data_IF_916305147622
#
_entry.id   IF_916305147622
#
_cell.length_a   1.000
_cell.length_b   1.000
_cell.length_c   1.000
_cell.angle_alpha   90.00
_cell.angle_beta   90.00
_cell.angle_gamma   90.00
#
_symmetry.space_group_name_H-M   'P 1'
#
loop_
_entity.id
_entity.type
_entity.pdbx_description
1 polymer ?
#
# COMPACT_ATOMS: atom_id res chain seq x y z
N UNK A 1 6.62 -10.93 -12.93
CA UNK A 1 6.73 -11.28 -10.86
C UNK A 1 7.83 -12.58 -11.05
N UNK A 2 7.93 -13.64 -11.64
CA UNK A 2 9.02 -14.35 -11.31
C UNK A 2 10.01 -13.61 -12.13
N UNK A 3 9.70 -13.54 -13.53
CA UNK A 3 10.80 -12.89 -14.16
C UNK A 3 11.56 -11.65 -13.44
N UNK A 4 11.07 -10.95 -13.06
CA UNK A 4 11.53 -9.80 -12.38
C UNK A 4 12.68 -10.44 -11.12
N UNK A 5 12.46 -11.14 -10.58
CA UNK A 5 13.13 -11.56 -9.19
C UNK A 5 14.67 -12.05 -10.12
N UNK A 6 14.16 -13.25 -10.69
CA UNK A 6 15.25 -13.97 -11.69
C UNK A 6 15.85 -12.84 -12.43
N UNK A 7 16.11 -11.80 -12.95
CA UNK A 7 16.45 -10.80 -13.59
C UNK A 7 17.27 -9.81 -11.99
N UNK A 8 16.97 -9.47 -11.47
CA UNK A 8 17.00 -9.54 -10.23
C UNK A 8 18.38 -10.15 -9.56
N UNK A 9 18.03 -11.30 -8.96
CA UNK A 9 18.85 -12.17 -8.81
C UNK A 9 20.29 -12.30 -9.43
N UNK A 10 19.85 -12.17 -10.85
CA UNK A 10 21.15 -12.90 -11.53
C UNK A 10 22.48 -11.45 -11.63
N UNK A 11 21.68 -10.26 -11.24
CA UNK A 11 22.65 -9.22 -10.80
C UNK A 11 23.58 -9.11 -9.54
N UNK A 12 22.54 -10.22 -8.67
CA UNK A 12 23.20 -10.24 -7.01
C UNK A 12 21.85 -9.04 -6.16
N UNK A 13 21.26 -8.93 -6.92
CA UNK A 13 19.84 -7.96 -6.48
C UNK A 13 18.62 -8.10 -5.81
N UNK A 14 18.15 -7.26 -5.29
CA UNK A 14 16.49 -7.72 -4.59
C UNK A 14 15.63 -6.57 -4.42
N UNK A 15 14.47 -6.64 -4.61
CA UNK A 15 13.11 -5.77 -4.87
C UNK A 15 13.31 -5.10 -3.87
N UNK A 16 13.87 -4.76 -2.61
CA UNK A 16 14.18 -4.02 -1.50
C UNK A 16 15.30 -3.20 -1.61
N UNK A 17 16.28 -4.06 -1.71
CA UNK A 17 17.48 -3.38 -2.21
C UNK A 17 17.58 -2.05 -3.21
N UNK A 18 16.89 -2.33 -4.52
CA UNK A 18 16.54 -1.43 -5.31
C UNK A 18 16.01 -0.58 -5.54
N UNK A 19 15.06 -0.19 -4.50
CA UNK A 19 14.72 0.72 -4.14
C UNK A 19 15.22 1.94 -2.86
N UNK A 20 16.11 1.18 -1.79
CA UNK A 20 17.25 2.16 -0.88
C UNK A 20 18.30 2.05 -1.26
N UNK A 21 18.92 1.66 -2.74
CA UNK A 21 20.00 2.17 -3.20
C UNK A 21 19.73 3.22 -3.91
N UNK A 22 21.19 4.25 -3.91
CA UNK A 22 21.72 4.98 -3.64
C UNK A 22 20.98 6.27 -3.22
N UNK A 23 19.48 6.24 -1.84
CA UNK A 23 18.81 7.28 -1.23
C UNK A 23 20.73 6.88 0.16
N UNK A 24 21.25 6.84 0.82
CA UNK A 24 22.05 7.07 1.14
C UNK A 24 21.54 6.64 2.52
N UNK A 25 22.04 6.65 3.62
CA UNK A 25 21.75 6.47 4.72
C UNK A 25 20.09 5.94 5.35
N UNK A 26 19.77 4.41 5.71
CA UNK A 26 18.42 4.20 6.00
C UNK A 26 17.88 4.60 7.16
N UNK A 27 17.26 5.20 7.42
CA UNK A 27 15.97 5.45 8.86
C UNK A 27 15.31 5.23 8.59
N UNK A 28 14.54 4.39 9.59
CA UNK A 28 13.06 3.96 9.98
C UNK A 28 12.00 5.47 9.95
N UNK A 29 10.72 5.33 9.44
CA UNK A 29 9.90 5.58 9.24
C UNK A 29 9.64 7.19 8.33
N UNK A 30 11.01 6.86 7.44
CA UNK A 30 11.23 7.40 6.11
C UNK A 30 10.66 7.08 5.00
N UNK A 31 10.44 7.37 4.03
CA UNK A 31 9.91 6.70 2.88
C UNK A 31 11.17 6.56 1.73
N UNK A 32 11.15 5.49 1.09
CA UNK A 32 12.02 5.18 -0.27
C UNK A 32 11.35 5.12 -1.27
N UNK A 33 12.04 5.60 -2.20
CA UNK A 33 12.39 6.50 -2.47
C UNK A 33 12.32 7.55 -2.01
N UNK A 34 13.05 8.52 -1.50
CA UNK A 34 12.03 9.69 -0.70
C UNK A 34 11.48 10.65 -0.79
N UNK A 35 11.19 10.48 -2.74
CA UNK A 35 9.71 11.54 -3.32
C UNK A 35 9.10 10.42 -3.84
N UNK A 36 8.69 9.06 -3.01
CA UNK A 36 7.71 8.09 -3.28
C UNK A 36 7.95 8.21 -4.82
N UNK A 37 7.32 6.88 -5.40
CA UNK A 37 7.42 6.39 -6.92
C UNK A 37 6.34 6.45 -7.25
N UNK A 38 6.12 7.56 -8.84
CA UNK A 38 4.68 7.95 -9.16
C UNK A 38 5.08 7.58 -10.55
N UNK A 39 3.56 6.83 -10.78
CA UNK A 39 3.28 6.83 -12.23
C UNK A 39 2.55 7.59 -12.88
N UNK A 40 2.89 8.33 -14.13
CA UNK A 40 2.02 9.65 -14.72
C UNK A 40 1.25 9.25 -15.27
N UNK A 41 0.92 8.11 -15.61
CA UNK A 41 -0.28 7.47 -16.97
C UNK A 41 -1.16 6.66 -16.50
N UNK A 42 -0.82 5.88 -15.40
CA UNK A 42 -1.63 5.33 -14.86
C UNK A 42 -2.18 5.81 -13.24
N UNK A 43 -1.27 7.06 -13.01
CA UNK A 43 -1.54 7.50 -11.54
C UNK A 43 -1.09 6.31 -10.27
N UNK A 44 -0.74 5.40 -10.37
CA UNK A 44 -0.19 4.49 -9.34
C UNK A 44 0.83 5.52 -8.46
N UNK A 45 0.93 4.83 -7.62
CA UNK A 45 1.85 5.32 -6.15
C UNK A 45 2.60 4.27 -5.53
N UNK A 46 3.86 4.44 -5.08
CA UNK A 46 3.80 3.16 -3.91
C UNK A 46 5.38 4.32 -3.13
N UNK A 47 5.38 3.74 -2.28
CA UNK A 47 7.07 3.68 -1.08
C UNK A 47 7.24 3.10 -0.33
N UNK A 48 8.68 2.77 0.11
CA UNK A 48 8.88 1.84 1.09
C UNK A 48 9.23 1.93 2.49
N UNK A 49 8.79 1.61 3.41
CA UNK A 49 9.29 2.35 5.04
C UNK A 49 9.53 1.07 5.60
N UNK A 50 10.15 1.15 6.70
CA UNK A 50 10.20 0.04 7.93
C UNK A 50 10.06 0.92 9.25
N UNK A 51 9.25 0.10 10.06
CA UNK A 51 9.42 0.25 11.68
C UNK A 51 10.59 -0.38 12.64
N UNK A 52 10.61 0.07 13.65
CA UNK A 52 11.61 -0.09 14.54
C UNK A 52 11.07 -1.57 15.39
N UNK A 53 11.69 -2.34 15.48
CA UNK A 53 11.53 -3.76 16.23
C UNK A 53 10.86 -4.63 15.78
N UNK A 54 10.71 -5.09 14.85
CA UNK A 54 10.45 -6.12 14.34
C UNK A 54 11.58 -7.21 14.09
N UNK A 55 11.66 -8.54 14.19
CA UNK A 55 12.33 -9.41 13.85
C UNK A 55 12.52 -10.24 12.92
N UNK A 56 11.16 -10.64 12.32
CA UNK A 56 10.95 -11.14 10.61
C UNK A 56 10.56 -9.74 9.66
N UNK A 57 10.05 -8.89 9.97
CA UNK A 57 9.58 -7.92 9.08
C UNK A 57 11.15 -7.03 8.83
N UNK A 58 11.75 -6.69 7.83
CA UNK A 58 12.77 -5.62 7.20
C UNK A 58 11.82 -4.24 7.25
N UNK A 59 10.82 -4.25 6.46
CA UNK A 59 10.11 -3.29 6.02
C UNK A 59 8.63 -3.49 4.89
N UNK A 60 8.32 -2.96 4.92
CA UNK A 60 7.10 -2.85 3.91
C UNK A 60 6.82 -2.27 2.77
N UNK A 61 5.84 -2.05 1.55
CA UNK A 61 5.80 -1.21 0.31
C UNK A 61 4.63 -0.64 0.87
N UNK A 62 3.78 0.19 0.70
CA UNK A 62 2.41 1.28 0.77
C UNK A 62 1.61 1.09 -0.67
N UNK A 63 1.28 0.84 -1.38
CA UNK A 63 0.98 0.96 -2.46
C UNK A 63 -0.63 1.54 -2.79
N UNK A 64 -0.60 2.70 -3.82
CA UNK A 64 -1.89 3.68 -3.77
C UNK A 64 -2.29 4.28 -5.31
N UNK A 65 -3.52 4.48 -5.57
CA UNK A 65 -4.14 5.09 -6.78
C UNK A 65 -4.29 5.92 -6.37
N UNK A 66 -3.38 7.33 -7.27
CA UNK A 66 -4.36 8.77 -6.83
C UNK A 66 -5.54 9.37 -8.30
N UNK A 67 -6.06 10.46 -7.48
CA UNK A 67 -7.50 10.28 -7.38
C UNK A 67 -7.93 10.08 -9.57
N UNK A 68 -6.55 10.84 -10.54
CA UNK A 68 -6.13 10.56 -12.22
C UNK A 68 -6.86 9.29 -12.52
N UNK A 69 -6.47 8.25 -11.61
CA UNK A 69 -5.98 6.87 -11.84
C UNK A 69 -7.10 6.00 -11.80
N UNK A 70 -8.12 6.88 -10.91
CA UNK A 70 -9.44 6.04 -9.74
C UNK A 70 -10.43 5.96 -11.36
N UNK A 71 -11.62 5.31 -11.22
CA UNK A 71 -12.36 5.18 -12.11
C UNK A 71 -13.27 5.66 -12.40
N UNK A 72 -14.35 6.04 -13.29
CA UNK A 72 -15.49 6.99 -13.43
C UNK A 72 -16.33 7.07 -12.11
N UNK A 73 -16.88 7.70 -11.30
CA UNK A 73 -17.67 8.23 -10.39
C UNK A 73 -17.25 7.12 -9.05
N UNK A 74 -15.93 7.32 -8.91
CA UNK A 74 -15.51 6.75 -7.82
C UNK A 74 -15.43 8.08 -6.43
N UNK A 75 -16.40 7.42 -5.18
CA UNK A 75 -16.66 8.56 -4.73
C UNK A 75 -15.95 8.63 -3.06
N UNK A 76 -15.37 9.16 -2.33
CA UNK A 76 -15.07 8.70 -1.25
C UNK A 76 -15.86 8.56 -0.28
N UNK A 77 -16.15 7.34 1.16
CA UNK A 77 -16.97 7.41 2.17
C UNK A 77 -17.29 8.73 2.85
N UNK A 78 -18.44 8.85 3.29
CA UNK A 78 -19.27 9.90 4.21
C UNK A 78 -18.36 9.91 5.37
N UNK A 79 -17.31 11.11 5.22
CA UNK A 79 -17.31 11.57 6.76
C UNK A 79 -17.92 11.98 7.66
N UNK A 80 -18.43 10.78 8.81
CA UNK A 80 -19.51 10.88 9.61
C UNK A 80 -18.79 11.81 10.88
N UNK A 81 -17.59 11.54 10.84
CA UNK A 81 -17.01 12.45 12.94
C UNK A 81 -15.56 12.89 12.19
N UNK A 82 -14.74 13.59 11.54
CA UNK A 82 -13.68 13.56 11.66
C UNK A 82 -13.51 15.03 11.37
N UNK A 83 -12.15 15.30 12.37
CA UNK A 83 -11.61 17.15 12.53
C UNK A 83 -10.58 16.68 11.56
N UNK A 84 -10.15 15.76 11.17
CA UNK A 84 -9.07 15.99 10.02
C UNK A 84 -9.62 15.98 8.86
N UNK A 85 -8.59 17.04 7.94
CA UNK A 85 -9.57 16.87 6.48
C UNK A 85 -8.78 15.64 5.73
N UNK A 86 -9.38 15.29 5.06
CA UNK A 86 -8.99 14.39 4.26
C UNK A 86 -8.41 14.70 3.10
N UNK A 87 -7.35 14.38 2.32
CA UNK A 87 -6.78 14.63 0.99
C UNK A 87 -8.09 14.40 0.19
N UNK A 88 -8.63 15.55 -1.02
CA UNK A 88 -9.76 15.76 -1.93
C UNK A 88 -9.08 16.02 -3.02
N UNK A 89 -10.10 15.82 -3.81
CA UNK A 89 -10.28 16.31 -5.42
C UNK A 89 -9.13 16.15 -6.21
N UNK A 90 -7.91 16.92 -6.87
CA UNK A 90 -6.70 16.14 -7.21
C UNK A 90 -5.81 15.83 -6.28
N UNK A 91 -6.10 16.00 -5.04
CA UNK A 91 -5.24 15.44 -4.13
C UNK A 91 -5.58 13.97 -3.65
N UNK A 92 -7.01 13.64 -3.80
CA UNK A 92 -7.51 12.69 -3.24
C UNK A 92 -6.68 11.28 -3.63
N UNK A 93 -6.33 10.51 -2.74
CA UNK A 93 -5.51 9.08 -2.59
C UNK A 93 -6.00 7.95 -2.09
N UNK A 94 -6.17 6.61 -2.56
CA UNK A 94 -6.76 5.67 -1.94
C UNK A 94 -5.33 4.95 -2.23
N UNK A 95 -5.08 4.09 -0.13
CA UNK A 95 -3.81 2.86 0.16
C UNK A 95 -4.70 1.56 -0.76
N UNK A 96 -4.60 0.83 -1.85
CA UNK A 96 -4.87 -0.27 -1.85
C UNK A 96 -4.30 -1.46 -0.95
N UNK A 97 -2.94 -2.00 -0.79
CA UNK A 97 -2.25 -3.05 0.10
C UNK A 97 -1.25 -2.61 -0.03
N UNK A 98 -0.65 -2.98 1.66
CA UNK A 98 0.64 -3.38 2.32
C UNK A 98 1.54 -4.26 1.71
N UNK A 99 2.39 -4.14 1.20
CA UNK A 99 3.25 -5.85 1.42
C UNK A 99 4.60 -5.83 2.46
N UNK A 100 4.55 -6.61 3.02
CA UNK A 100 5.27 -6.76 4.42
C UNK A 100 6.80 -7.65 3.59
N UNK A 101 7.95 -7.19 4.08
CA UNK A 101 9.38 -7.62 3.46
C UNK A 101 10.17 -7.99 4.47
N UNK A 102 10.99 -9.32 4.16
CA UNK A 102 11.71 -9.85 5.23
C UNK A 102 13.08 -9.39 4.69
N UNK A 103 14.35 -9.56 5.49
CA UNK A 103 15.31 -9.21 5.31
C UNK A 103 16.41 -9.55 3.76
N UNK A 104 15.78 -10.50 3.34
CA UNK A 104 16.29 -10.79 2.01
C UNK A 104 15.33 -9.95 0.82
N UNK A 105 14.70 -9.28 0.87
CA UNK A 105 13.89 -8.58 -0.04
C UNK A 105 12.82 -9.89 -0.33
N UNK A 106 12.22 -10.60 0.24
CA UNK A 106 10.98 -11.39 -0.35
C UNK A 106 9.83 -11.11 0.61
N UNK A 107 8.62 -10.95 -0.10
CA UNK A 107 7.34 -11.02 0.65
C UNK A 107 6.72 -11.80 1.29
N UNK A 108 6.81 -11.46 2.83
CA UNK A 108 5.81 -12.25 4.27
C UNK A 108 4.33 -12.49 3.82
N UNK A 109 4.01 -11.24 3.27
CA UNK A 109 2.70 -11.04 3.43
C UNK A 109 2.02 -9.75 2.93
N UNK A 110 0.62 -9.91 2.81
CA UNK A 110 0.09 -8.72 2.54
C UNK A 110 -0.92 -8.03 3.51
N UNK A 111 -1.28 -6.57 4.14
CA UNK A 111 -2.22 -6.35 5.18
C UNK A 111 -2.65 -4.90 4.31
N UNK A 112 -3.95 -4.84 5.17
CA UNK A 112 -4.62 -4.10 5.32
C UNK A 112 -4.16 -3.15 6.39
N UNK A 113 -4.44 -1.49 6.25
CA UNK A 113 -4.52 -0.95 7.63
C UNK A 113 -5.65 -0.21 7.48
N UNK A 114 -5.45 0.85 8.85
CA UNK A 114 -6.70 2.07 8.82
C UNK A 114 -6.40 3.22 8.46
N UNK A 115 -7.23 4.19 8.53
CA UNK A 115 -7.11 5.48 7.04
C UNK A 115 -5.46 6.17 8.01
N UNK A 116 -5.97 6.58 9.46
CA UNK A 116 -4.44 7.14 10.16
C UNK A 116 -3.23 6.75 9.73
N UNK A 117 -3.05 5.54 9.56
CA UNK A 117 -1.78 5.06 8.60
C UNK A 117 -1.11 5.37 7.97
N UNK A 118 -1.89 5.56 6.34
CA UNK A 118 -1.79 6.16 5.34
C UNK A 118 -1.89 7.66 4.84
N UNK A 119 -2.76 8.07 6.22
CA UNK A 119 -3.41 9.48 5.62
C UNK A 119 -4.24 9.77 4.69
N UNK A 120 -4.70 8.54 3.85
CA UNK A 120 -6.03 8.58 2.62
C UNK A 120 -7.00 9.16 2.89
N UNK A 121 -7.33 9.29 1.61
CA UNK A 121 -9.05 9.40 1.84
C UNK A 121 -9.23 8.14 1.68
N UNK A 122 -10.58 8.37 2.30
CA UNK A 122 -11.31 6.56 2.76
C UNK A 122 -12.20 6.25 1.42
N UNK A 123 -12.19 5.10 1.04
CA UNK A 123 -13.00 4.75 -0.15
C UNK A 123 -13.45 3.21 0.50
N UNK A 124 -14.55 3.11 -0.07
CA UNK A 124 -15.45 1.60 0.49
C UNK A 124 -14.71 0.66 -0.12
N UNK A 125 -14.74 -0.63 0.38
CA UNK A 125 -14.16 -1.42 -0.27
C UNK A 125 -13.70 -1.99 -2.02
N UNK A 126 -15.29 -1.95 -2.31
CA UNK A 126 -15.63 -2.42 -3.71
C UNK A 126 -15.07 -1.08 -4.53
N UNK A 127 -15.36 0.31 -3.81
CA UNK A 127 -14.26 1.23 -4.80
C UNK A 127 -13.03 1.07 -4.78
N UNK A 128 -12.07 1.14 -4.07
CA UNK A 128 -10.65 0.46 -3.96
C UNK A 128 -10.39 -0.94 -4.88
N UNK A 129 -11.24 -2.16 -4.60
CA UNK A 129 -11.01 -3.40 -5.45
C UNK A 129 -11.03 -2.80 -7.20
N UNK A 130 -11.87 -1.69 -7.76
CA UNK A 130 -12.14 -1.34 -8.79
C UNK A 130 -10.97 -0.27 -9.55
N UNK A 131 -10.05 0.00 -8.85
CA UNK A 131 -8.95 0.69 -8.97
C UNK A 131 -7.53 -0.51 -9.24
N UNK A 132 -7.96 -1.71 -8.68
CA UNK A 132 -6.77 -2.82 -8.28
C UNK A 132 -6.36 -3.22 -10.48
N UNK A 133 -7.36 -2.97 -11.11
CA UNK A 133 -7.24 -3.25 -12.41
C UNK A 133 -5.99 -2.50 -13.08
N UNK A 134 -6.41 -0.68 -12.62
CA UNK A 134 -5.40 0.05 -13.22
C UNK A 134 -4.09 -0.14 -12.04
N UNK A 135 -3.95 -0.13 -11.60
CA UNK A 135 -2.70 -0.58 -10.75
C UNK A 135 -1.56 -0.97 -11.52
N UNK A 136 -0.53 0.00 -11.96
CA UNK A 136 0.56 -0.31 -12.80
C UNK A 136 1.89 0.72 -12.81
N UNK A 137 2.90 0.37 -12.11
CA UNK A 137 4.20 1.47 -12.34
C UNK A 137 4.88 0.59 -13.49
N UNK A 138 5.25 1.52 -14.53
CA UNK A 138 5.78 1.01 -15.70
C UNK A 138 7.22 2.02 -16.49
N UNK A 139 7.21 2.53 -16.22
CA UNK A 139 8.44 3.47 -16.14
C UNK A 139 9.69 2.87 -14.86
N UNK A 140 10.91 3.31 -15.70
CA UNK A 140 12.21 2.34 -15.84
C UNK A 140 12.50 2.86 -13.82
N UNK A 141 12.09 3.66 -13.19
CA UNK A 141 12.63 4.53 -11.70
C UNK A 141 12.46 3.69 -10.84
N UNK A 142 12.65 3.38 -9.73
CA UNK A 142 14.12 3.51 -9.49
C UNK A 142 14.69 2.10 -9.97
N UNK A 143 13.66 0.90 -10.41
CA UNK A 143 14.14 0.12 -11.09
C UNK A 143 12.54 -0.39 -11.62
N UNK A 144 12.86 -0.93 -13.00
CA UNK A 144 11.90 -1.77 -13.52
C UNK A 144 11.55 -2.82 -13.04
N UNK A 145 12.43 -3.79 -13.12
CA UNK A 145 11.90 -5.36 -12.54
C UNK A 145 11.32 -4.74 -10.94
N UNK A 146 11.48 -3.86 -10.53
CA UNK A 146 10.38 -4.46 -8.96
C UNK A 146 9.50 -3.41 -9.18
N UNK A 147 8.90 -2.34 -10.04
CA UNK A 147 7.70 -1.93 -10.64
C UNK A 147 7.13 -2.59 -11.16
N UNK A 148 7.94 -3.26 -12.29
CA UNK A 148 6.82 -4.53 -12.87
C UNK A 148 6.09 -5.76 -11.64
N UNK A 149 6.96 -5.88 -11.03
CA UNK A 149 6.79 -7.39 -9.50
C UNK A 149 5.78 -6.64 -8.93
N UNK A 150 5.80 -5.16 -8.36
CA UNK A 150 4.63 -4.76 -7.18
C UNK A 150 3.25 -4.59 -8.30
N UNK A 151 3.58 -4.42 -9.79
CA UNK A 151 2.01 -4.71 -10.38
C UNK A 151 1.85 -5.90 -10.79
N UNK A 152 3.02 -6.56 -10.38
CA UNK A 152 2.58 -8.10 -10.89
C UNK A 152 1.58 -8.88 -9.37
N UNK A 153 2.33 -8.23 -8.32
CA UNK A 153 1.63 -8.68 -7.05
C UNK A 153 -0.05 -8.76 -6.86
N UNK A 154 -0.38 -7.06 -7.32
CA UNK A 154 -1.41 -6.77 -7.56
C UNK A 154 -2.33 -7.37 -8.36
N UNK A 155 -2.23 -7.92 -9.46
CA UNK A 155 -2.59 -9.18 -10.76
C UNK A 155 -2.71 -10.03 -9.94
N UNK A 156 -1.68 -10.88 -9.11
CA UNK A 156 -1.70 -11.97 -9.04
C UNK A 156 -2.44 -12.35 -7.87
N UNK A 157 -2.46 -11.59 -6.76
CA UNK A 157 -2.54 -11.79 -5.26
C UNK A 157 -4.04 -11.09 -4.88
N UNK A 158 -4.90 -10.95 -6.35
CA UNK A 158 -5.97 -9.70 -6.53
C UNK A 158 -7.18 -10.50 -5.27
N UNK A 159 -7.19 -11.63 -5.44
CA UNK A 159 -8.45 -12.41 -4.43
C UNK A 159 -8.20 -12.42 -2.84
N UNK A 160 -6.77 -12.34 -2.83
CA UNK A 160 -6.07 -12.30 -1.18
C UNK A 160 -6.47 -10.29 -1.01
N UNK A 161 -6.20 -9.71 -1.76
CA UNK A 161 -6.22 -7.99 -1.55
C UNK A 161 -7.84 -7.67 -1.49
N UNK A 162 -8.21 -8.51 -2.36
CA UNK A 162 -10.05 -7.74 -2.19
C UNK A 162 -10.90 -8.73 -0.90
N UNK A 163 -10.45 -10.06 -0.31
CA UNK A 163 -10.66 -10.28 0.45
C UNK A 163 -10.34 -9.25 2.03
N UNK A 164 -8.97 -8.85 1.72
CA UNK A 164 -8.37 -8.03 3.35
C UNK A 164 -9.20 -5.95 2.81
N UNK A 165 -9.34 -5.87 1.96
CA UNK A 165 -10.43 -4.95 1.74
C UNK A 165 -11.67 -4.81 2.28
N UNK A 166 -11.89 -6.58 2.22
CA UNK A 166 -13.62 -6.07 2.28
C UNK A 166 -13.58 -6.17 3.86
N UNK A 167 -12.43 -6.98 4.52
CA UNK A 167 -12.69 -7.32 6.05
C UNK A 167 -12.07 -6.49 6.45
N UNK A 168 -10.90 -5.53 6.03
CA UNK A 168 -10.89 -3.95 6.34
C UNK A 168 -12.15 -2.95 6.67
N UNK A 169 -12.66 -2.80 5.92
CA UNK A 169 -14.52 -2.20 6.06
C UNK A 169 -14.83 -2.84 7.10
N UNK A 170 -15.18 -4.63 7.75
CA UNK A 170 -15.93 -5.00 8.37
C UNK A 170 -15.31 -4.35 9.40
N UNK A 171 -14.29 -4.72 9.77
CA UNK A 171 -13.39 -4.52 10.84
C UNK A 171 -13.38 -3.16 11.53
N UNK A 172 -13.10 -1.71 10.82
CA UNK A 172 -13.55 -0.81 10.89
C UNK A 172 -14.87 -0.43 11.01
N UNK A 173 -15.73 -0.64 10.59
CA UNK A 173 -17.56 -0.44 10.78
C UNK A 173 -17.72 -1.70 12.62
N UNK A 174 -16.97 -2.68 12.60
CA UNK A 174 -17.47 -3.47 14.12
C UNK A 174 -17.06 -2.22 15.13
N UNK A 175 -15.23 -1.82 15.07
CA UNK A 175 -14.83 -1.15 15.72
C UNK A 175 -15.56 0.22 16.52
N UNK A 176 -16.23 0.80 14.86
CA UNK A 176 -16.97 2.25 15.35
C UNK A 176 -18.34 1.89 15.81
N UNK A 177 -19.05 0.22 16.03
CA UNK A 177 -19.70 0.41 16.85
C UNK A 177 -19.74 -0.15 18.15
N UNK A 178 -18.65 -0.55 18.64
CA UNK A 178 -18.01 -1.26 19.82
C UNK A 178 -17.69 0.31 20.55
N UNK A 179 -17.24 1.19 19.61
CA UNK A 179 -16.64 2.49 20.35
C UNK A 179 -17.17 3.92 19.69
N UNK A 180 -18.80 4.05 19.74
CA UNK A 180 -19.27 5.55 19.11
C UNK A 180 -19.22 6.53 19.35
N UNK A 181 -18.15 6.63 20.65
CA UNK A 181 -17.84 7.82 20.50
C UNK A 181 -16.62 8.32 20.34
N UNK A 182 -15.90 7.22 19.49
CA UNK A 182 -14.58 7.82 18.80
C UNK A 182 -14.77 7.22 17.33
N UNK A 183 -13.60 8.29 16.75
CA UNK A 183 -13.66 7.91 15.33
C UNK A 183 -12.63 6.91 14.57
N UNK A 184 -13.63 5.57 14.42
CA UNK A 184 -12.62 4.77 13.92
C UNK A 184 -11.51 4.65 12.86
N UNK A 185 -11.99 5.61 12.18
CA UNK A 185 -10.84 6.04 10.77
C UNK A 185 -9.47 6.68 11.70
N UNK A 186 -9.57 7.18 12.78
CA UNK A 186 -8.85 8.29 13.43
C UNK A 186 -7.94 7.45 14.90
N UNK A 187 -8.59 6.14 14.91
CA UNK A 187 -8.25 6.11 16.82
C UNK A 187 -7.14 4.85 16.12
N UNK A 188 -5.61 5.14 16.72
CA UNK A 188 -4.46 4.87 17.21
C UNK A 188 -4.37 3.25 17.74
N UNK A 189 -5.52 2.95 18.22
CA UNK A 189 -5.59 1.77 18.39
C UNK A 189 -5.80 0.56 17.43
N UNK A 190 -6.14 1.17 16.69
CA UNK A 190 -6.55 0.17 15.58
C UNK A 190 -5.72 0.49 14.34
N UNK A 191 -4.91 -0.07 14.44
CA UNK A 191 -3.68 0.22 13.08
C UNK A 191 -4.06 -0.65 12.13
N UNK A 192 -3.15 -1.94 11.83
CA UNK A 192 -3.46 -3.20 10.82
C UNK A 192 -5.02 -3.67 11.22
N UNK A 193 -5.74 -3.70 10.19
CA UNK A 193 -7.34 -4.73 10.05
C UNK A 193 -7.48 -5.93 10.06
N UNK A 194 -6.17 -6.39 8.85
CA UNK A 194 -5.66 -7.89 8.15
C UNK A 194 -4.48 -8.37 7.78
N UNK A 195 -4.32 -9.20 8.29
CA UNK A 195 -3.04 -9.74 7.44
C UNK A 195 -3.12 -10.79 7.30
N UNK A 196 -2.57 -11.18 5.35
CA UNK A 196 -2.44 -12.77 4.78
C UNK A 196 -1.42 -13.07 4.51
N UNK A 197 -0.70 -13.75 4.88
CA UNK A 197 0.38 -14.50 4.66
C UNK A 197 0.48 -15.30 3.04
N UNK A 198 1.73 -14.63 2.62
CA UNK A 198 1.84 -14.53 1.14
C UNK A 198 3.07 -15.38 0.34
N UNK A 199 3.40 -15.98 -0.20
CA UNK A 199 4.53 -17.15 -0.61
C UNK A 199 4.34 -16.48 -2.12
N UNK A 200 5.76 -16.58 -2.76
CA UNK A 200 6.17 -16.59 -4.33
C UNK A 200 6.56 -17.86 -4.62
#
# INVERSE_FOLDING_TARGET
MRESLRVLEKGGLNIVGEVLRGQGTFYEMQHYPANDVYDRDSHAQYYYHAHRGSQLEHGHFHLFMRRAGMPPNTLPAKQSYSRTLWPSDNDAIAHLIAISMDKKGLPLGLFACNRWVTGETWYAADQVIGMLDAFEIDHAYPSWPTNLWLSSVVKVYRTEIEALLRHRDQIVTAWQQRFPDKDALEDRELEITGYLPITL
#
